data_IF_871308332638
#
_entry.id   IF_871308332638
#
_cell.length_a   1.000
_cell.length_b   1.000
_cell.length_c   1.000
_cell.angle_alpha   90.00
_cell.angle_beta   90.00
_cell.angle_gamma   90.00
#
_symmetry.space_group_name_H-M   'P 1'
#
loop_
_entity.id
_entity.type
_entity.pdbx_description
1 polymer ?
#
# COMPACT_ATOMS: atom_id res chain seq x y z
N UNK A 1 -11.67 21.14 24.23
CA UNK A 1 -11.28 21.04 22.90
C UNK A 1 -12.37 20.48 22.01
N UNK A 2 -12.99 20.75 20.90
CA UNK A 2 -13.91 20.31 21.13
C UNK A 2 -13.25 19.55 19.58
N UNK A 3 -13.42 17.89 19.06
CA UNK A 3 -13.38 17.31 17.61
C UNK A 3 -14.40 17.69 17.04
N UNK A 4 -13.90 18.62 16.06
CA UNK A 4 -15.13 19.01 14.35
C UNK A 4 -14.40 17.35 13.85
N UNK A 5 -15.59 16.49 13.38
CA UNK A 5 -15.03 15.27 12.31
C UNK A 5 -16.26 15.72 11.17
N UNK A 6 -15.24 16.12 10.56
CA UNK A 6 -16.30 16.46 9.12
C UNK A 6 -16.44 15.44 8.55
N UNK A 7 -17.80 14.86 7.66
CA UNK A 7 -17.93 13.70 7.22
C UNK A 7 -18.02 14.28 5.35
N UNK A 8 -17.35 13.87 4.93
CA UNK A 8 -16.79 14.09 3.43
C UNK A 8 -18.02 13.81 2.41
N UNK A 9 -19.10 14.42 2.12
CA UNK A 9 -19.88 13.84 0.84
C UNK A 9 -19.25 13.62 -0.05
N UNK A 10 -19.48 12.09 -1.15
CA UNK A 10 -18.83 12.30 -2.55
C UNK A 10 -19.47 13.06 -3.13
N UNK A 11 -18.90 14.09 -3.77
CA UNK A 11 -18.93 14.61 -5.30
C UNK A 11 -19.55 13.62 -6.39
N UNK A 12 -20.58 13.39 -7.14
CA UNK A 12 -20.92 12.29 -8.42
C UNK A 12 -19.96 13.24 -9.59
N UNK A 13 -19.15 12.38 -9.92
CA UNK A 13 -18.98 12.76 -11.61
C UNK A 13 -18.18 11.20 -12.22
N UNK A 14 -19.46 10.83 -12.84
CA UNK A 14 -19.38 10.57 -14.31
C UNK A 14 -18.26 8.90 -15.31
N UNK A 15 -19.44 8.16 -15.13
CA UNK A 15 -18.67 6.85 -16.17
C UNK A 15 -17.73 6.89 -16.88
N UNK A 16 -16.61 5.62 -15.88
CA UNK A 16 -15.88 4.95 -17.13
C UNK A 16 -15.65 3.46 -16.82
N UNK A 17 -16.08 3.28 -18.01
CA UNK A 17 -16.03 1.30 -18.28
C UNK A 17 -14.78 0.82 -17.94
N UNK A 18 -14.88 -0.28 -17.52
CA UNK A 18 -14.06 -1.12 -16.63
C UNK A 18 -13.43 -1.50 -15.75
N UNK A 19 -13.50 -3.11 -15.00
CA UNK A 19 -13.57 -3.17 -13.32
C UNK A 19 -12.79 -2.79 -12.61
N UNK A 20 -12.77 -1.15 -11.96
CA UNK A 20 -12.10 -1.31 -10.75
C UNK A 20 -11.69 -2.25 -9.82
N UNK A 21 -10.24 -2.27 -9.13
CA UNK A 21 -9.90 -3.44 -8.49
C UNK A 21 -10.23 -2.98 -7.37
N UNK A 22 -10.67 -2.17 -7.07
CA UNK A 22 -11.35 -1.62 -5.43
C UNK A 22 -12.88 -1.80 -5.32
N UNK A 23 -13.05 -2.22 -4.39
CA UNK A 23 -14.36 -2.39 -3.46
C UNK A 23 -14.19 -1.89 -2.55
N UNK A 24 -15.41 -0.70 -1.97
CA UNK A 24 -15.15 0.05 -0.62
C UNK A 24 -16.56 -1.09 0.30
N UNK A 25 -15.87 -1.46 1.30
CA UNK A 25 -16.12 -2.49 2.43
C UNK A 25 -17.10 -1.69 3.50
N UNK A 26 -16.48 -0.60 3.56
CA UNK A 26 -17.04 0.64 4.67
C UNK A 26 -16.78 2.00 4.76
N UNK A 27 -16.11 2.66 3.50
CA UNK A 27 -16.30 3.91 3.43
C UNK A 27 -14.21 4.21 3.78
N UNK A 28 -14.00 3.33 4.68
CA UNK A 28 -12.80 3.72 5.22
C UNK A 28 -11.74 2.22 4.78
N UNK A 29 -12.46 1.29 4.83
CA UNK A 29 -11.84 -0.02 4.17
C UNK A 29 -12.08 -0.50 2.64
N UNK A 30 -11.10 -0.37 2.09
CA UNK A 30 -11.29 -0.91 1.02
C UNK A 30 -10.86 -2.19 0.18
N UNK A 31 -11.08 -3.04 -0.09
CA UNK A 31 -10.38 -4.16 -1.12
C UNK A 31 -9.81 -3.99 -2.15
N UNK A 32 -8.57 -4.36 -2.45
CA UNK A 32 -8.00 -4.41 -3.79
C UNK A 32 -8.04 -5.79 -4.50
N UNK A 33 -8.26 -6.69 -5.21
CA UNK A 33 -8.22 -7.58 -6.11
C UNK A 33 -7.64 -7.51 -7.11
N UNK A 34 -6.43 -8.58 -7.17
CA UNK A 34 -6.11 -8.27 -9.27
C UNK A 34 -6.74 -9.65 -10.05
N UNK A 35 -6.66 -9.23 -11.15
CA UNK A 35 -7.34 -9.99 -12.14
C UNK A 35 -5.93 -10.38 -13.39
N UNK A 36 -5.03 -9.53 -13.14
CA UNK A 36 -4.07 -9.91 -13.88
C UNK A 36 -2.44 -10.64 -13.68
N UNK A 37 -1.65 -11.17 -14.57
CA UNK A 37 -0.75 -12.31 -14.12
C UNK A 37 0.38 -11.82 -13.98
N UNK A 38 0.35 -10.56 -13.48
CA UNK A 38 1.97 -9.83 -13.19
C UNK A 38 2.05 -8.98 -11.66
N UNK A 39 2.91 -8.58 -11.35
CA UNK A 39 2.49 -7.52 -10.45
C UNK A 39 1.72 -6.31 -10.01
N UNK A 40 0.79 -5.93 -9.16
CA UNK A 40 0.24 -4.71 -9.14
C UNK A 40 0.14 -3.79 -8.55
N UNK A 41 0.97 -2.42 -8.74
CA UNK A 41 0.75 -1.37 -7.46
C UNK A 41 -0.01 -0.74 -7.72
N UNK A 42 -0.84 -0.27 -6.98
CA UNK A 42 -1.60 0.83 -6.15
C UNK A 42 -1.58 1.31 -5.63
N UNK A 43 -1.32 3.04 -6.16
CA UNK A 43 -1.50 3.78 -5.12
C UNK A 43 -2.76 4.42 -4.57
N UNK A 44 -2.99 5.06 -3.68
CA UNK A 44 -3.82 6.08 -3.47
C UNK A 44 -4.02 6.72 -4.00
N UNK A 45 -4.96 7.79 -3.93
CA UNK A 45 -4.98 9.67 -4.35
C UNK A 45 -4.82 10.32 -3.10
N UNK A 46 -5.73 10.01 -2.22
CA UNK A 46 -4.74 11.01 -0.86
C UNK A 46 -3.96 11.08 -0.60
N UNK A 47 -3.23 13.00 -1.02
CA UNK A 47 -1.64 13.38 -0.44
C UNK A 47 -2.25 13.37 0.86
N UNK A 48 -0.67 12.67 1.64
CA UNK A 48 -0.75 13.47 2.67
C UNK A 48 0.38 14.89 2.75
N UNK A 49 -0.10 15.31 3.36
CA UNK A 49 -0.01 16.65 3.29
C UNK A 49 0.64 17.08 4.75
N UNK A 50 -0.27 17.09 5.47
CA UNK A 50 -0.43 17.66 7.28
C UNK A 50 -1.01 16.43 8.15
N UNK A 51 -0.71 15.88 9.59
CA UNK A 51 -0.52 15.23 10.25
C UNK A 51 -0.14 13.70 10.21
N UNK A 52 -1.12 12.90 10.81
CA UNK A 52 -0.45 11.78 11.32
C UNK A 52 -1.16 10.78 10.21
N UNK A 53 -1.16 9.87 9.19
CA UNK A 53 -1.60 9.17 8.45
C UNK A 53 -1.19 8.10 8.87
N UNK A 54 -2.55 7.06 8.81
CA UNK A 54 -2.23 5.79 8.76
C UNK A 54 -2.86 5.04 7.63
N UNK A 55 -1.91 3.77 6.59
CA UNK A 55 -3.28 2.66 6.09
C UNK A 55 -2.77 1.25 6.96
N UNK A 56 -3.66 0.38 6.73
CA UNK A 56 -3.82 -0.74 7.29
C UNK A 56 -3.88 -1.47 5.75
N UNK A 57 -3.47 -2.92 5.62
CA UNK A 57 -3.18 -3.75 4.55
C UNK A 57 -2.99 -5.32 5.51
N UNK A 58 -4.24 -6.05 4.70
CA UNK A 58 -4.08 -7.80 5.08
C UNK A 58 -3.78 -7.96 3.39
N UNK A 59 -2.81 -8.86 3.62
CA UNK A 59 -2.69 -9.63 2.45
C UNK A 59 -3.50 -11.23 2.38
N UNK A 60 -4.08 -12.08 1.21
CA UNK A 60 -4.41 -13.08 1.23
C UNK A 60 -3.54 -13.89 -0.36
N UNK A 61 -3.03 -15.04 0.22
CA UNK A 61 -3.06 -15.78 -1.29
C UNK A 61 -2.19 -14.84 -2.22
N UNK A 62 -0.74 -14.23 -1.17
CA UNK A 62 0.16 -13.35 -1.80
C UNK A 62 1.55 -13.54 -2.74
N UNK A 63 1.35 -14.90 -2.02
CA UNK A 63 2.98 -16.03 -3.02
C UNK A 63 3.86 -15.08 -2.46
N UNK A 64 4.49 -14.95 -0.94
CA UNK A 64 5.02 -13.89 -0.39
C UNK A 64 5.74 -12.98 -0.87
N UNK A 65 4.82 -11.93 -2.01
CA UNK A 65 5.19 -10.76 -2.39
C UNK A 65 3.68 -9.94 -2.11
N UNK A 66 3.71 -9.33 -0.99
CA UNK A 66 3.26 -8.13 -0.47
C UNK A 66 3.97 -7.24 -0.07
N UNK A 67 3.70 -5.43 -0.33
CA UNK A 67 4.49 -5.02 -0.01
C UNK A 67 3.45 -3.67 -0.22
N UNK A 68 4.17 -2.75 1.33
CA UNK A 68 3.42 -1.31 1.70
C UNK A 68 3.81 -0.12 1.67
N UNK A 69 3.51 0.85 1.58
CA UNK A 69 5.04 1.74 1.73
C UNK A 69 4.31 3.23 1.36
N UNK A 70 5.24 4.24 0.59
CA UNK A 70 4.91 5.43 0.12
C UNK A 70 5.48 5.81 -1.00
N UNK A 71 4.95 6.65 -1.58
CA UNK A 71 5.53 7.09 -2.98
C UNK A 71 5.47 8.65 -3.29
N UNK A 72 6.04 9.52 -3.95
CA UNK A 72 5.92 10.69 -4.32
C UNK A 72 5.01 10.85 -4.39
N UNK A 73 4.41 12.20 -4.54
CA UNK A 73 3.11 12.69 -5.05
C UNK A 73 3.29 12.92 -6.17
N UNK A 74 4.41 13.15 -6.61
CA UNK A 74 4.91 13.57 -8.25
C UNK A 74 5.07 12.59 -9.13
N UNK A 75 5.35 11.38 -8.44
CA UNK A 75 5.31 10.42 -9.28
C UNK A 75 4.55 9.42 -9.41
N UNK A 76 4.38 8.93 -10.93
CA UNK A 76 3.53 8.36 -11.76
C UNK A 76 3.55 7.02 -11.54
N UNK A 77 3.06 6.20 -10.94
CA UNK A 77 2.93 4.84 -10.82
C UNK A 77 2.54 4.14 -12.28
N UNK A 78 3.42 3.38 -13.26
CA UNK A 78 2.76 2.54 -14.22
C UNK A 78 2.71 1.36 -14.21
N UNK A 79 2.20 0.42 -15.26
CA UNK A 79 1.53 -0.57 -15.00
C UNK A 79 2.48 -2.33 -14.59
N UNK A 80 3.68 -1.79 -14.51
CA UNK A 80 4.86 -2.16 -14.34
C UNK A 80 6.02 -1.87 -12.92
N UNK A 81 5.36 -1.20 -12.60
CA UNK A 81 5.83 -0.46 -11.28
C UNK A 81 6.97 -1.09 -9.99
N UNK A 82 7.81 -1.92 -9.92
CA UNK A 82 7.65 -2.66 -8.97
C UNK A 82 9.22 -1.88 -7.79
N UNK A 83 9.23 -1.26 -6.39
CA UNK A 83 9.38 -0.53 -6.02
C UNK A 83 10.85 -0.53 -5.56
N UNK A 84 11.35 -1.74 -5.90
CA UNK A 84 12.67 -2.37 -5.62
C UNK A 84 13.74 -1.98 -6.83
N UNK A 85 12.76 -1.81 -7.80
CA UNK A 85 13.55 -1.58 -9.51
C UNK A 85 13.42 -0.54 -9.27
N UNK A 86 14.70 -0.25 -10.66
CA UNK A 86 15.38 1.25 -10.63
C UNK A 86 14.45 1.62 -11.86
N UNK A 87 13.61 3.12 -11.91
CA UNK A 87 14.03 3.71 -11.60
C UNK A 87 12.97 4.11 -9.83
N UNK A 88 12.10 3.32 -9.83
CA UNK A 88 10.98 3.17 -8.87
C UNK A 88 11.57 3.50 -7.50
N UNK A 89 12.69 2.41 -6.80
CA UNK A 89 13.13 2.58 -5.81
C UNK A 89 13.91 4.30 -5.32
N UNK A 90 13.87 5.05 -6.36
CA UNK A 90 14.55 6.43 -5.69
C UNK A 90 13.42 7.27 -5.29
N UNK A 91 12.21 6.83 -5.93
CA UNK A 91 10.83 7.01 -5.68
C UNK A 91 9.70 7.19 -4.08
N UNK A 92 10.22 6.10 -4.14
CA UNK A 92 9.48 5.26 -3.34
C UNK A 92 9.78 4.57 -1.87
N UNK A 93 9.55 4.28 -0.71
CA UNK A 93 9.55 3.83 0.84
C UNK A 93 9.13 2.55 0.54
N UNK A 94 9.36 1.44 0.61
CA UNK A 94 8.57 0.16 0.59
C UNK A 94 9.18 -0.63 1.77
N UNK A 95 8.27 -1.32 2.72
CA UNK A 95 7.98 -2.06 3.52
C UNK A 95 7.36 -3.74 2.92
N UNK A 96 8.18 -4.77 2.94
CA UNK A 96 7.39 -6.36 2.30
C UNK A 96 8.44 -7.40 2.31
N UNK A 97 7.62 -8.53 1.86
CA UNK A 97 7.93 -9.46 0.91
C UNK A 97 7.72 -9.25 -0.18
N UNK A 98 8.88 -9.82 -0.65
CA UNK A 98 9.32 -9.86 -2.37
C UNK A 98 9.71 -10.50 -3.24
N UNK A 99 11.14 -10.32 -2.44
CA UNK A 99 12.55 -11.53 -3.24
C UNK A 99 13.62 -11.85 -2.17
N UNK A 100 13.22 -13.21 -2.27
CA UNK A 100 14.16 -13.94 -1.64
C UNK A 100 15.98 -13.69 -1.66
N UNK A 101 16.02 -12.82 -3.02
CA UNK A 101 17.60 -12.30 -3.13
C UNK A 101 17.74 -10.84 -2.64
N UNK A 102 17.02 -10.39 -2.11
CA UNK A 102 16.86 -9.31 -1.90
C UNK A 102 16.77 -8.57 -0.15
N UNK A 103 16.40 -9.39 0.88
CA UNK A 103 16.18 -9.65 2.05
C UNK A 103 14.79 -9.53 2.49
N UNK A 104 14.01 -10.48 3.34
CA UNK A 104 13.25 -10.61 3.46
C UNK A 104 12.66 -9.58 4.63
N UNK A 105 11.81 -8.81 4.71
CA UNK A 105 11.37 -7.28 5.46
C UNK A 105 12.02 -6.36 5.31
N UNK A 106 13.31 -6.19 4.72
CA UNK A 106 13.74 -4.89 4.34
C UNK A 106 12.57 -3.90 3.99
N UNK A 107 13.48 -2.50 4.34
CA UNK A 107 12.87 -1.35 4.31
C UNK A 107 13.58 -0.80 3.06
N UNK A 108 12.87 -0.68 1.74
CA UNK A 108 14.17 -0.03 0.37
C UNK A 108 13.88 1.42 0.23
N UNK A 109 14.64 2.40 0.48
CA UNK A 109 14.55 3.62 0.54
C UNK A 109 15.97 4.11 -0.50
N UNK A 110 15.65 5.03 -1.53
CA UNK A 110 16.00 5.48 -2.25
C UNK A 110 17.46 4.51 -2.94
N UNK A 111 17.54 3.55 -3.05
CA UNK A 111 17.93 2.40 -3.53
C UNK A 111 18.73 1.42 -2.61
N UNK A 112 18.54 1.97 -1.26
CA UNK A 112 18.88 1.40 -0.84
C UNK A 112 18.27 0.13 0.22
N UNK A 113 18.99 -0.86 0.83
CA UNK A 113 18.26 -1.59 1.38
C UNK A 113 18.32 -2.40 2.72
N UNK A 114 18.05 -1.89 3.91
CA UNK A 114 18.16 -2.26 5.10
C UNK A 114 17.05 -3.13 6.18
N UNK A 115 18.29 -4.24 6.58
CA UNK A 115 17.47 -5.20 7.32
C UNK A 115 17.09 -4.49 8.58
N UNK A 116 16.17 -5.76 8.82
CA UNK A 116 16.13 -5.37 11.01
C UNK A 116 14.88 -5.85 11.00
N UNK A 117 13.64 -5.57 10.14
CA UNK A 117 12.46 -6.07 10.11
C UNK A 117 11.81 -7.84 10.38
N UNK A 118 10.86 -7.59 10.92
CA UNK A 118 10.38 -9.44 10.87
C UNK A 118 9.43 -9.55 9.36
N UNK A 119 10.07 -10.97 9.06
CA UNK A 119 8.98 -11.09 7.69
C UNK A 119 7.64 -11.00 8.15
N UNK A 120 6.51 -10.86 6.85
CA UNK A 120 5.17 -10.97 7.20
C UNK A 120 4.85 -11.76 6.97
N UNK A 121 3.33 -12.77 6.85
CA UNK A 121 3.11 -13.51 5.58
C UNK A 121 1.23 -13.30 5.63
N UNK A 122 0.38 -13.95 4.45
CA UNK A 122 -0.73 -13.89 4.70
C UNK A 122 -1.69 -13.74 5.89
N UNK A 123 -2.30 -12.85 5.42
CA UNK A 123 -3.43 -12.83 7.00
C UNK A 123 -3.15 -11.90 7.88
N UNK A 124 -1.35 -11.57 8.15
CA UNK A 124 -1.19 -10.54 9.20
C UNK A 124 -1.72 -9.53 8.69
N UNK A 125 -1.63 -8.39 9.72
CA UNK A 125 -2.33 -6.98 9.75
C UNK A 125 -0.92 -6.19 9.54
N UNK A 126 -0.69 -5.61 8.30
CA UNK A 126 0.42 -4.59 8.01
C UNK A 126 0.05 -3.31 8.15
N UNK A 127 0.77 -2.23 8.47
CA UNK A 127 0.37 -1.26 9.13
C UNK A 127 1.64 -0.01 8.70
N UNK A 128 1.50 0.96 7.83
CA UNK A 128 1.99 2.24 7.57
C UNK A 128 1.73 3.44 8.37
N UNK A 129 2.23 4.44 9.06
CA UNK A 129 1.98 5.32 9.74
C UNK A 129 3.15 6.34 9.45
N UNK A 130 2.45 7.37 8.49
CA UNK A 130 3.66 8.40 8.31
C UNK A 130 3.15 9.65 9.45
N UNK A 131 4.00 10.07 9.61
CA UNK A 131 3.57 11.68 10.61
C UNK A 131 4.59 12.55 9.53
N UNK A 132 3.51 13.47 8.70
CA UNK A 132 4.71 14.96 8.22
C UNK A 132 5.33 15.85 8.73
N UNK A 133 4.98 15.80 10.35
CA UNK A 133 5.51 16.69 11.39
C UNK A 133 7.09 16.62 11.77
N UNK A 134 7.49 15.05 11.78
CA UNK A 134 8.44 14.47 12.03
C UNK A 134 8.93 13.99 10.90
N UNK A 135 8.27 14.00 9.76
CA UNK A 135 8.99 13.19 8.30
C UNK A 135 9.21 11.92 8.98
N UNK A 136 8.34 10.61 9.10
CA UNK A 136 8.57 9.50 9.78
C UNK A 136 8.18 9.03 9.33
N UNK A 137 8.22 7.54 8.70
CA UNK A 137 7.44 6.45 8.60
C UNK A 137 7.90 5.07 9.23
N UNK A 138 6.58 4.77 9.73
CA UNK A 138 6.64 3.75 11.12
C UNK A 138 5.69 2.42 10.11
N UNK A 139 6.19 0.90 10.49
CA UNK A 139 5.52 -0.06 10.34
C UNK A 139 5.11 -0.58 11.16
N UNK A 140 4.11 -1.33 11.75
CA UNK A 140 3.94 -2.31 12.88
C UNK A 140 2.78 -3.68 11.91
N UNK A 141 3.70 -5.18 12.23
CA UNK A 141 2.84 -5.89 11.87
C UNK A 141 2.22 -6.35 13.29
N UNK A 142 0.96 -6.71 12.85
CA UNK A 142 -0.09 -7.24 13.80
C UNK A 142 -0.20 -6.44 15.22
N UNK A 143 0.11 -5.15 14.86
CA UNK A 143 -0.04 -4.08 16.28
C UNK A 143 1.47 -4.08 16.72
N UNK A 144 2.28 -4.68 16.32
CA UNK A 144 3.52 -4.80 16.75
C UNK A 144 4.61 -3.90 16.15
N UNK A 145 5.01 -2.66 16.37
CA UNK A 145 5.67 -1.65 16.07
C UNK A 145 7.23 -1.89 15.70
N UNK A 146 7.66 -1.79 14.26
CA UNK A 146 9.20 -2.90 13.61
C UNK A 146 10.20 -1.52 13.74
N UNK A 147 11.41 -2.37 14.34
CA UNK A 147 12.44 -1.46 15.12
C UNK A 147 13.04 -0.93 14.16
N UNK A 148 13.25 -1.13 12.40
CA UNK A 148 13.62 0.04 11.38
C UNK A 148 12.41 0.79 10.61
N UNK A 149 12.27 2.40 10.75
CA UNK A 149 11.53 3.07 10.45
C UNK A 149 12.28 4.01 9.67
N UNK A 150 11.53 4.64 8.39
CA UNK A 150 12.53 5.81 7.85
C UNK A 150 11.86 7.33 8.13
N UNK A 151 13.34 7.98 8.46
CA UNK A 151 13.02 9.48 8.60
C UNK A 151 13.34 10.45 7.42
N UNK A 152 13.19 11.79 7.02
CA UNK A 152 13.50 12.88 6.86
C UNK A 152 12.84 12.71 5.56
N UNK A 153 11.85 12.23 5.49
CA UNK A 153 10.20 12.78 4.39
C UNK A 153 9.95 14.18 4.80
N UNK A 154 10.10 14.68 3.81
CA UNK A 154 10.62 16.26 3.82
C UNK A 154 9.26 16.94 1.97
N UNK A 155 9.01 15.63 1.81
CA UNK A 155 7.80 16.14 0.24
C UNK A 155 6.67 15.62 0.71
N UNK A 156 5.82 15.82 -0.10
CA UNK A 156 4.15 15.31 -0.01
C UNK A 156 4.00 14.13 -1.22
N UNK A 157 3.60 12.69 -0.19
CA UNK A 157 3.28 11.45 -0.35
C UNK A 157 2.41 10.94 -0.45
N UNK A 158 1.63 9.96 -0.92
CA UNK A 158 0.84 9.13 -1.15
C UNK A 158 1.12 8.02 -0.60
N UNK A 159 0.37 6.77 0.43
CA UNK A 159 0.33 5.61 0.38
C UNK A 159 -0.04 4.80 -1.20
N UNK A 160 0.71 3.48 -1.03
CA UNK A 160 0.62 2.54 -2.04
C UNK A 160 0.59 0.92 -1.77
N UNK A 161 0.54 0.35 -2.29
CA UNK A 161 0.60 -1.07 -2.27
C UNK A 161 0.84 -2.01 -3.00
N UNK A 162 1.36 -3.10 -2.96
CA UNK A 162 1.89 -3.94 -4.42
C UNK A 162 1.69 -5.40 -3.71
N UNK A 163 1.06 -6.37 -3.98
CA UNK A 163 0.25 -7.65 -4.30
C UNK A 163 0.92 -7.97 -5.43
N UNK A 164 0.86 -9.58 -5.79
CA UNK A 164 0.46 -10.53 -6.87
C UNK A 164 -1.19 -10.98 -7.04
N UNK A 165 -1.15 -11.23 -7.93
CA UNK A 165 -2.43 -11.68 -8.02
C UNK A 165 -2.99 -13.16 -7.74
N UNK A 166 -4.28 -13.06 -7.19
CA UNK A 166 -5.05 -14.47 -6.64
C UNK A 166 -5.25 -15.27 -7.87
N UNK A 167 -4.57 -16.17 -7.88
CA UNK A 167 -5.20 -17.47 -8.71
C UNK A 167 -6.32 -17.99 -8.40
N UNK A 168 -7.45 -18.62 -8.66
CA UNK A 168 -8.32 -18.86 -8.85
C UNK A 168 -9.71 -18.59 -9.57
N UNK A 169 -9.47 -18.79 -11.31
CA UNK A 169 -11.25 -18.79 -11.75
C UNK A 169 -11.93 -20.01 -11.24
N UNK A 170 -13.38 -19.59 -9.85
CA UNK A 170 -14.29 -20.56 -10.24
C UNK A 170 -15.30 -20.04 -11.55
N UNK A 171 -15.31 -20.60 -12.20
CA UNK A 171 -16.27 -20.61 -13.18
C UNK A 171 -17.31 -20.80 -12.83
N UNK A 172 -18.38 -20.25 -12.84
CA UNK A 172 -19.23 -20.01 -12.28
C UNK A 172 -20.33 -19.23 -11.22
N UNK A 173 -19.35 -18.10 -10.90
CA UNK A 173 -20.27 -17.04 -10.02
C UNK A 173 -21.67 -16.48 -10.53
N UNK A 174 -22.43 -16.84 -10.10
CA UNK A 174 -24.16 -15.94 -9.89
C UNK A 174 -24.30 -14.76 -9.13
N UNK A 175 -24.23 -13.61 -9.75
CA UNK A 175 -24.46 -12.54 -9.32
C UNK A 175 -26.02 -12.35 -8.64
N UNK A 176 -26.21 -12.27 -7.27
CA UNK A 176 -27.58 -12.24 -6.62
C UNK A 176 -27.39 -10.64 -6.31
N UNK A 177 -28.68 -10.19 -7.16
CA UNK A 177 -28.93 -8.78 -6.48
C UNK A 177 -29.96 -8.28 -5.77
N UNK A 178 -29.46 -7.41 -4.96
CA UNK A 178 -30.42 -7.31 -3.82
C UNK A 178 -31.53 -6.27 -4.05
#
# INVERSE_FOLDING_TARGET
>A
MKKNIEKLKPKQETQMNESSPIQDIDGVMKKISSKNEGFVTVSLTQILENGIWQMEAEFSNSHNIATIGIVRDTYNITEDTHPYSNPHCNHMVSYGTGVQEWGDAAIVCKGNVTKGNIAYYNNQKIKAEFDSEKGTLIFSVDGVQQPVYVRGINEKVRFFKLQTPTTKHVANEIAVQW
#
